data_IF_081310290325
#
_entry.id   IF_081310290325
#
_cell.length_a   1.000
_cell.length_b   1.000
_cell.length_c   1.000
_cell.angle_alpha   90.00
_cell.angle_beta   90.00
_cell.angle_gamma   90.00
#
_symmetry.space_group_name_H-M   'P 1'
#
loop_
_entity.id
_entity.type
_entity.pdbx_description
1 polymer ?
#
# COMPACT_ATOMS: atom_id res chain seq x y z
N UNK A 1 -5.00 10.71 18.03
CA UNK A 1 -3.66 11.09 17.40
C UNK A 1 -3.36 10.09 16.29
N UNK A 2 -3.46 8.75 16.46
CA UNK A 2 -3.62 7.64 15.23
C UNK A 2 -4.35 7.99 13.98
N UNK A 3 -5.62 8.16 14.26
CA UNK A 3 -6.47 8.32 13.10
C UNK A 3 -5.91 9.98 12.50
N UNK A 4 -5.58 10.62 12.69
CA UNK A 4 -5.17 11.82 12.13
C UNK A 4 -3.79 11.82 11.14
N UNK A 5 -2.88 11.07 11.78
CA UNK A 5 -1.94 10.06 10.70
C UNK A 5 -2.51 9.37 9.77
N UNK A 6 -2.98 8.62 10.21
CA UNK A 6 -3.86 7.83 8.79
C UNK A 6 -4.61 8.50 7.82
N UNK A 7 -5.50 9.51 8.34
CA UNK A 7 -6.41 10.73 7.38
C UNK A 7 -5.37 11.65 6.62
N UNK A 8 -4.45 11.99 7.05
CA UNK A 8 -3.02 12.64 6.27
C UNK A 8 -2.26 11.70 5.61
N UNK A 9 -2.15 10.55 5.83
CA UNK A 9 -0.97 9.58 5.19
C UNK A 9 -1.97 9.20 3.99
N UNK A 10 -2.81 8.60 3.90
CA UNK A 10 -3.99 8.59 2.60
C UNK A 10 -4.41 9.60 1.75
N UNK A 11 -4.22 11.11 2.19
CA UNK A 11 -4.31 11.89 1.33
C UNK A 11 -3.61 12.15 0.66
N UNK A 12 -1.95 11.73 1.32
CA UNK A 12 -1.05 11.94 0.25
C UNK A 12 -0.97 10.74 -0.72
N UNK A 13 -1.41 9.34 -0.14
CA UNK A 13 -1.18 8.94 -1.35
C UNK A 13 -2.62 8.46 -2.04
N UNK A 14 -3.32 9.24 -1.75
CA UNK A 14 -4.66 9.76 -2.86
C UNK A 14 -3.40 10.33 -4.24
N UNK A 15 -2.78 12.21 -3.45
CA UNK A 15 -2.90 12.86 -4.15
C UNK A 15 -1.39 12.74 -5.11
N UNK A 16 -0.66 11.49 -4.48
CA UNK A 16 0.62 10.68 -5.17
C UNK A 16 0.18 9.91 -6.44
N UNK A 17 -1.08 8.88 -6.12
CA UNK A 17 -1.31 8.29 -7.01
C UNK A 17 -2.01 8.90 -8.00
N UNK A 18 -2.47 10.13 -7.77
CA UNK A 18 -3.65 10.91 -8.52
C UNK A 18 -2.68 11.77 -9.87
N UNK A 19 -1.27 12.13 -8.91
CA UNK A 19 -0.10 12.72 -9.88
C UNK A 19 0.69 11.70 -10.85
N UNK A 20 0.50 10.27 -10.20
CA UNK A 20 1.12 9.36 -11.15
C UNK A 20 0.29 8.92 -12.40
N UNK A 21 -1.27 9.28 -11.86
CA UNK A 21 -2.20 8.69 -13.19
C UNK A 21 -1.65 9.98 -14.45
N UNK A 22 -1.41 11.34 -13.98
CA UNK A 22 -1.38 12.29 -14.98
C UNK A 22 0.35 12.16 -15.39
N UNK A 23 1.65 11.65 -14.78
CA UNK A 23 2.47 11.07 -15.18
C UNK A 23 2.51 9.98 -16.76
N UNK A 24 1.76 8.79 -16.19
CA UNK A 24 1.77 7.81 -17.00
C UNK A 24 0.42 8.08 -17.88
N UNK A 25 -0.06 8.55 -18.17
CA UNK A 25 -0.90 9.32 -18.80
C UNK A 25 -0.46 10.08 -20.38
N UNK A 26 1.00 11.21 -19.81
CA UNK A 26 1.78 12.09 -20.39
C UNK A 26 2.93 11.47 -20.96
N UNK A 27 3.19 9.86 -20.16
CA UNK A 27 4.62 8.93 -20.79
C UNK A 27 3.87 8.00 -21.94
N UNK A 28 2.19 7.80 -21.73
CA UNK A 28 2.03 7.30 -23.40
C UNK A 28 2.14 7.84 -24.23
N UNK A 29 1.37 9.48 -24.09
CA UNK A 29 1.04 10.02 -25.02
C UNK A 29 2.76 10.59 -25.84
N UNK A 30 3.72 10.47 -24.96
CA UNK A 30 4.82 11.31 -25.47
C UNK A 30 5.45 9.91 -26.54
N UNK A 31 5.26 8.88 -25.80
CA UNK A 31 6.14 7.10 -26.57
C UNK A 31 5.05 7.23 -27.82
N UNK A 32 3.80 7.70 -27.80
CA UNK A 32 3.28 7.61 -29.04
C UNK A 32 3.66 8.39 -30.23
N UNK A 33 3.64 9.49 -29.63
CA UNK A 33 4.17 10.40 -30.53
C UNK A 33 5.47 10.00 -31.25
N UNK A 34 6.51 9.72 -30.58
CA UNK A 34 7.97 9.74 -30.90
C UNK A 34 7.84 8.05 -31.65
N UNK A 35 6.98 7.22 -31.22
CA UNK A 35 6.80 6.04 -31.86
C UNK A 35 6.39 6.17 -33.26
N UNK A 36 5.26 7.07 -33.39
CA UNK A 36 4.74 7.58 -35.28
C UNK A 36 6.12 8.43 -36.21
N UNK A 37 7.30 9.08 -35.22
CA UNK A 37 7.94 9.54 -35.68
C UNK A 37 9.66 9.11 -35.90
N UNK A 38 9.18 7.64 -36.02
CA UNK A 38 9.86 6.56 -36.63
C UNK A 38 11.23 5.64 -34.97
N UNK A 39 11.23 6.82 -34.09
CA UNK A 39 11.55 6.38 -32.88
C UNK A 39 11.35 6.24 -31.44
N UNK A 40 11.19 4.84 -31.27
CA UNK A 40 10.11 4.27 -30.32
C UNK A 40 11.11 4.36 -28.88
N UNK A 41 10.69 4.94 -27.99
CA UNK A 41 11.41 5.04 -26.87
C UNK A 41 10.98 4.07 -25.52
N UNK A 42 11.96 2.90 -26.12
CA UNK A 42 11.64 1.92 -25.07
C UNK A 42 11.92 2.31 -23.54
N UNK A 43 11.88 2.53 -23.35
CA UNK A 43 12.57 3.26 -21.59
C UNK A 43 11.32 4.05 -20.65
N UNK A 44 10.56 4.74 -22.00
CA UNK A 44 8.95 5.13 -21.36
C UNK A 44 8.15 3.81 -21.16
N UNK A 45 7.71 3.07 -21.39
CA UNK A 45 7.20 1.70 -21.73
C UNK A 45 7.63 1.35 -20.59
N UNK A 46 8.66 0.97 -19.69
CA UNK A 46 8.86 0.73 -18.84
C UNK A 46 8.88 1.10 -17.22
N UNK A 47 9.15 2.59 -17.50
CA UNK A 47 9.02 3.64 -16.86
C UNK A 47 7.28 3.73 -16.50
N UNK A 48 6.60 3.64 -17.02
CA UNK A 48 4.96 3.02 -17.46
C UNK A 48 4.48 2.47 -16.21
N UNK A 49 5.06 1.21 -16.46
CA UNK A 49 4.88 0.26 -15.69
C UNK A 49 5.13 0.51 -14.05
N UNK A 50 6.43 0.81 -13.57
CA UNK A 50 6.77 0.94 -12.52
C UNK A 50 5.68 2.32 -12.06
N UNK A 51 5.59 3.58 -12.91
CA UNK A 51 4.81 3.98 -12.47
C UNK A 51 3.44 3.83 -12.01
N UNK A 52 2.90 2.90 -12.55
CA UNK A 52 1.36 2.28 -12.51
C UNK A 52 1.66 1.26 -11.17
N UNK A 53 2.22 0.80 -11.41
CA UNK A 53 2.89 -0.24 -9.92
C UNK A 53 2.48 0.44 -8.50
N UNK A 54 3.33 1.43 -8.45
CA UNK A 54 3.48 2.61 -7.70
C UNK A 54 2.12 3.20 -7.36
N UNK A 55 1.58 3.75 -8.35
CA UNK A 55 0.05 3.99 -8.29
C UNK A 55 -1.06 3.03 -7.76
N UNK A 56 -1.00 1.84 -8.09
CA UNK A 56 -1.43 0.77 -8.12
C UNK A 56 -1.61 0.80 -6.17
N UNK A 57 -0.36 0.27 -5.79
CA UNK A 57 -0.13 0.44 -4.67
C UNK A 57 -0.72 1.31 -3.89
N UNK A 58 -0.58 2.77 -4.05
CA UNK A 58 -1.01 4.11 -3.14
C UNK A 58 -2.48 3.90 -2.88
N UNK A 59 -3.18 4.14 -4.09
CA UNK A 59 -4.43 3.76 -4.44
C UNK A 59 -5.52 2.56 -3.09
N UNK A 60 -4.52 1.37 -3.34
CA UNK A 60 -5.08 0.45 -2.75
C UNK A 60 -4.70 0.55 -1.13
N UNK A 61 -3.89 1.60 -0.27
CA UNK A 61 -3.86 1.75 0.78
C UNK A 61 -4.57 2.83 1.25
N UNK A 62 -5.46 3.41 0.45
CA UNK A 62 -6.03 4.20 0.79
C UNK A 62 -7.62 3.72 0.93
N UNK A 63 -7.67 2.74 -0.17
CA UNK A 63 -9.16 2.15 -0.40
C UNK A 63 -8.92 0.88 1.25
N UNK A 64 -8.22 0.46 1.71
CA UNK A 64 -8.12 -0.04 2.55
C UNK A 64 -8.61 0.83 4.29
N UNK A 65 -7.70 1.64 4.33
CA UNK A 65 -8.58 2.61 5.24
C UNK A 65 -9.67 3.26 5.70
N UNK A 66 -10.62 3.15 3.57
CA UNK A 66 -11.82 3.68 4.13
C UNK A 66 -12.62 2.22 4.26
N UNK A 67 -12.54 1.05 4.49
CA UNK A 67 -12.98 -0.38 4.98
C UNK A 67 -14.09 -0.59 3.40
N UNK A 68 -13.83 -0.08 2.66
CA UNK A 68 -14.60 0.10 1.70
C UNK A 68 -14.27 -1.62 0.66
N UNK A 69 -14.26 -2.87 1.57
CA UNK A 69 -14.42 -3.91 0.65
C UNK A 69 -16.11 -4.19 0.65
N UNK A 70 -16.66 -3.83 -0.50
CA UNK A 70 -18.08 -3.86 -0.93
C UNK A 70 -18.68 -5.56 -0.65
N UNK A 71 -17.79 -6.78 -0.63
CA UNK A 71 -18.12 -8.05 -0.31
C UNK A 71 -18.54 -8.16 0.96
N UNK A 72 -17.43 -7.64 2.15
CA UNK A 72 -17.71 -7.82 3.40
C UNK A 72 -19.03 -6.62 3.95
N UNK A 73 -19.63 -5.59 3.08
CA UNK A 73 -20.78 -5.15 3.58
C UNK A 73 -22.17 -5.79 3.25
N UNK A 74 -21.85 -6.42 2.05
CA UNK A 74 -22.90 -7.31 1.63
C UNK A 74 -23.26 -8.33 3.03
N UNK A 75 -22.69 -8.78 3.00
CA UNK A 75 -22.41 -10.40 4.43
C UNK A 75 -22.47 -9.69 5.41
N UNK A 76 -22.80 -8.50 6.06
CA UNK A 76 -22.65 -7.80 6.97
C UNK A 76 -23.61 -7.28 7.28
N UNK A 77 -24.66 -6.58 6.41
CA UNK A 77 -26.08 -6.49 6.32
C UNK A 77 -26.74 -6.93 6.28
N UNK A 78 -26.61 -8.38 6.01
CA UNK A 78 -27.36 -9.44 6.54
C UNK A 78 -27.94 -10.09 8.21
N UNK A 79 -26.55 -9.54 8.46
CA UNK A 79 -26.47 -9.87 9.95
C UNK A 79 -26.88 -9.09 10.96
N UNK A 80 -27.18 -9.81 11.85
CA UNK A 80 -27.87 -8.96 13.15
C UNK A 80 -26.40 -8.35 13.90
N UNK A 81 -26.81 -7.12 14.97
CA UNK A 81 -25.92 -6.26 15.29
C UNK A 81 -24.48 -6.48 15.85
N UNK A 82 -24.92 -7.60 16.31
CA UNK A 82 -23.45 -8.54 17.38
C UNK A 82 -22.73 -9.20 15.94
N UNK A 83 -23.42 -9.70 14.99
CA UNK A 83 -22.84 -10.52 14.29
C UNK A 83 -21.47 -9.49 12.99
N UNK A 84 -22.33 -8.34 12.40
CA UNK A 84 -21.63 -6.81 11.84
C UNK A 84 -20.60 -6.80 12.64
N UNK A 85 -20.57 -6.43 14.00
CA UNK A 85 -19.09 -6.41 14.70
C UNK A 85 -18.19 -7.35 14.69
N UNK A 86 -18.43 -8.11 14.91
CA UNK A 86 -17.62 -9.61 15.17
C UNK A 86 -17.23 -9.55 13.90
N UNK A 87 -17.69 -9.94 12.69
CA UNK A 87 -16.99 -9.80 11.28
C UNK A 87 -16.46 -8.77 10.81
N UNK A 88 -16.84 -7.62 11.92
CA UNK A 88 -15.46 -5.86 11.10
C UNK A 88 -14.52 -6.33 11.57
N UNK A 89 -14.33 -6.82 13.64
CA UNK A 89 -13.30 -6.94 14.26
C UNK A 89 -12.53 -8.07 13.11
N UNK A 90 -12.98 -9.18 13.02
CA UNK A 90 -11.91 -10.23 12.02
C UNK A 90 -11.71 -9.68 11.09
N UNK A 91 -12.00 -8.94 10.51
CA UNK A 91 -11.62 -8.46 9.11
C UNK A 91 -10.38 -7.52 9.67
N UNK A 92 -10.79 -6.51 10.22
CA UNK A 92 -9.72 -5.74 10.63
C UNK A 92 -8.53 -6.09 11.40
N UNK A 93 -8.36 -7.21 12.35
CA UNK A 93 -7.00 -8.41 12.85
C UNK A 93 -7.01 -8.92 11.34
N UNK A 94 -7.38 -9.61 10.69
CA UNK A 94 -6.57 -10.44 9.14
C UNK A 94 -6.20 -9.41 8.83
N UNK A 95 -6.37 -8.43 8.27
CA UNK A 95 -6.11 -7.24 7.92
C UNK A 95 -4.51 -6.92 7.89
N UNK A 96 -4.60 -6.51 9.69
CA UNK A 96 -3.23 -6.29 9.94
C UNK A 96 -2.51 -7.63 10.45
N UNK A 97 -3.01 -8.29 10.33
CA UNK A 97 -1.96 -9.60 10.38
C UNK A 97 -1.48 -9.53 9.30
N UNK A 98 -2.09 -9.60 7.88
CA UNK A 98 -1.49 -9.54 6.44
C UNK A 98 -0.76 -8.73 6.63
N UNK A 99 -1.19 -7.83 6.98
CA UNK A 99 0.10 -5.97 6.76
C UNK A 99 1.57 -6.02 7.50
N UNK A 100 1.15 -6.77 8.78
CA UNK A 100 2.67 -7.28 9.24
C UNK A 100 3.28 -8.28 8.73
N UNK A 101 2.98 -9.48 8.34
CA UNK A 101 3.35 -10.17 7.83
C UNK A 101 3.79 -9.86 6.37
N UNK A 102 3.57 -9.12 5.41
CA UNK A 102 3.67 -8.03 4.70
C UNK A 102 5.21 -7.40 4.95
N UNK A 103 5.29 -6.54 5.91
CA UNK A 103 6.41 -5.80 6.40
C UNK A 103 7.31 -6.92 7.13
N UNK A 104 7.04 -8.17 7.35
CA UNK A 104 8.06 -8.82 7.97
C UNK A 104 8.78 -9.63 6.71
N UNK A 105 8.09 -9.99 5.82
CA UNK A 105 8.48 -10.18 4.86
C UNK A 105 9.88 -9.52 3.87
N UNK A 106 8.78 -7.78 3.75
CA UNK A 106 9.81 -6.65 3.25
C UNK A 106 11.22 -7.06 4.13
N UNK A 107 11.20 -7.02 5.28
CA UNK A 107 12.35 -7.16 6.29
C UNK A 107 13.07 -8.20 6.17
N UNK A 108 12.87 -9.27 5.83
CA UNK A 108 13.31 -10.69 5.57
C UNK A 108 14.18 -9.97 4.08
N UNK A 109 13.63 -9.82 3.18
CA UNK A 109 13.86 -9.73 1.88
C UNK A 109 14.95 -8.48 1.47
N UNK A 110 14.59 -7.45 2.21
CA UNK A 110 15.44 -6.42 1.95
C UNK A 110 16.79 -6.63 2.79
N UNK A 111 16.80 -7.05 3.89
CA UNK A 111 17.72 -7.67 5.07
C UNK A 111 18.92 -6.63 5.26
N UNK A 112 17.96 -4.95 5.71
CA UNK A 112 18.72 -4.02 5.69
C UNK A 112 19.88 -3.66 6.68
N UNK A 113 19.74 -4.66 7.46
CA UNK A 113 20.69 -4.81 8.96
C UNK A 113 22.09 -5.87 8.42
N UNK A 114 21.82 -6.89 7.63
CA UNK A 114 23.10 -7.55 6.81
C UNK A 114 23.45 -6.40 5.96
N UNK A 115 22.88 -5.61 5.19
CA UNK A 115 23.46 -4.64 4.50
C UNK A 115 24.67 -3.56 5.12
N UNK A 116 23.99 -3.22 6.66
CA UNK A 116 24.74 -2.43 7.40
C UNK A 116 25.40 -2.89 8.33
N UNK A 117 26.18 -3.96 8.59
CA UNK A 117 27.18 -4.89 8.96
C UNK A 117 27.93 -5.22 7.89
N UNK A 118 27.88 -4.87 6.86
CA UNK A 118 28.96 -5.05 5.86
C UNK A 118 29.39 -3.78 4.97
N UNK A 119 28.92 -2.88 5.89
CA UNK A 119 29.24 -1.53 5.71
C UNK A 119 28.75 -0.65 4.38
N UNK A 120 27.49 -1.04 3.78
CA UNK A 120 27.17 -0.83 2.80
C UNK A 120 28.00 -1.36 1.59
N UNK A 121 28.51 -2.22 2.07
CA UNK A 121 29.17 -2.69 0.15
C UNK A 121 28.07 -4.32 -0.41
N UNK A 122 28.09 -3.47 -1.44
CA UNK A 122 26.78 -4.18 -2.23
C UNK A 122 27.12 -5.54 -2.80
N UNK A 123 28.35 -5.38 -3.67
CA UNK A 123 29.19 -6.40 -3.81
C UNK A 123 29.32 -7.42 -2.44
N UNK A 124 29.75 -7.46 -1.29
CA UNK A 124 29.74 -8.39 -0.26
C UNK A 124 28.69 -8.28 0.16
N UNK A 125 27.55 -7.93 0.04
CA UNK A 125 25.67 -8.29 0.67
C UNK A 125 25.75 -9.35 -0.26
N UNK A 126 26.04 -9.10 -1.65
CA UNK A 126 25.05 -10.33 -2.97
C UNK A 126 26.09 -11.88 -2.63
N UNK A 127 27.30 -11.72 -2.61
CA UNK A 127 28.13 -12.83 -2.39
C UNK A 127 27.77 -13.51 -1.05
N UNK A 128 27.58 -12.80 0.06
CA UNK A 128 27.26 -13.43 1.44
C UNK A 128 25.83 -14.38 1.22
N UNK A 129 24.94 -13.37 0.82
CA UNK A 129 23.37 -13.34 1.05
C UNK A 129 22.65 -14.22 -0.38
N UNK A 130 23.34 -14.10 -1.34
CA UNK A 130 22.97 -14.75 -2.82
C UNK A 130 21.93 -13.40 -2.79
N UNK A 131 21.75 -12.46 -2.06
CA UNK A 131 20.29 -11.34 -2.69
C UNK A 131 20.83 -10.14 -3.33
N UNK A 132 20.39 -9.69 -4.59
CA UNK A 132 20.81 -8.96 -5.33
C UNK A 132 19.72 -7.66 -5.94
N UNK A 133 18.90 -7.29 -4.87
CA UNK A 133 17.86 -6.33 -4.35
C UNK A 133 18.57 -5.24 -4.85
N UNK A 134 19.71 -5.40 -4.57
CA UNK A 134 20.43 -3.60 -4.30
C UNK A 134 21.66 -3.77 -5.79
N UNK A 135 21.57 -4.55 -6.10
CA UNK A 135 22.52 -4.58 -7.73
C UNK A 135 22.17 -4.74 -9.20
N UNK A 136 21.08 -4.79 -8.71
CA UNK A 136 20.12 -5.01 -10.29
C UNK A 136 19.49 -3.77 -10.85
N UNK A 137 19.87 -4.04 -11.68
CA UNK A 137 19.05 -2.57 -13.00
C UNK A 137 18.20 -3.37 -13.40
N UNK A 138 17.20 -2.15 -13.96
CA UNK A 138 16.27 -2.03 -15.01
C UNK A 138 16.72 -2.32 -16.37
N UNK A 139 16.02 -2.75 -16.88
CA UNK A 139 16.49 -3.32 -18.40
C UNK A 139 16.57 -2.68 -19.60
N UNK A 140 15.99 -1.69 -19.25
CA UNK A 140 16.22 0.30 -20.72
C UNK A 140 15.71 1.27 -19.59
N UNK A 141 15.96 1.43 -18.49
CA UNK A 141 15.85 2.82 -17.54
C UNK A 141 17.79 2.97 -17.07
N UNK A 142 18.36 1.74 -16.86
CA UNK A 142 19.36 1.63 -16.38
C UNK A 142 19.61 2.01 -14.59
N UNK A 143 18.39 2.19 -14.54
CA UNK A 143 17.86 2.39 -12.88
C UNK A 143 18.32 1.08 -11.80
N UNK A 144 18.59 1.07 -10.92
CA UNK A 144 18.25 0.57 -9.71
C UNK A 144 16.95 -0.15 -9.38
N UNK A 145 16.55 -1.46 -9.39
CA UNK A 145 15.00 -2.09 -9.19
C UNK A 145 14.50 -1.73 -8.09
N UNK A 146 15.97 -1.26 -6.98
CA UNK A 146 15.40 -1.35 -5.93
C UNK A 146 14.28 -0.17 -5.28
N UNK A 147 14.50 0.90 -6.09
CA UNK A 147 13.75 1.93 -6.05
C UNK A 147 12.01 1.78 -6.68
N UNK A 148 11.90 0.51 -7.60
CA UNK A 148 11.17 0.46 -7.86
C UNK A 148 10.34 -0.24 -6.92
N UNK A 149 10.80 -1.22 -6.31
CA UNK A 149 10.44 -2.39 -5.07
C UNK A 149 10.00 -1.54 -4.04
N UNK A 150 10.49 -0.19 -3.45
CA UNK A 150 10.14 0.77 -2.15
C UNK A 150 8.67 0.52 -1.96
N UNK A 151 7.83 0.83 -3.02
CA UNK A 151 6.54 0.88 -2.68
C UNK A 151 6.45 -0.39 -1.85
N UNK A 152 6.32 -1.40 -1.54
CA UNK A 152 6.39 -2.81 -0.96
C UNK A 152 6.52 -2.27 -0.06
N UNK A 153 7.44 -2.17 0.98
CA UNK A 153 7.59 -2.08 1.93
C UNK A 153 6.70 -1.37 2.29
N UNK A 154 7.28 0.49 1.62
CA UNK A 154 5.74 1.57 2.14
C UNK A 154 4.45 1.51 2.33
N UNK A 155 3.71 0.65 1.30
CA UNK A 155 2.52 0.40 1.21
C UNK A 155 2.11 -1.09 2.31
N UNK A 156 3.24 -2.10 2.70
CA UNK A 156 3.28 -2.81 4.28
C UNK A 156 3.07 -1.77 5.26
N UNK A 157 4.28 -0.30 5.92
CA UNK A 157 3.73 -0.17 6.81
C UNK A 157 2.76 0.72 6.67
N UNK A 158 2.34 1.30 5.37
CA UNK A 158 1.05 2.22 5.49
C UNK A 158 -0.34 1.24 6.05
N UNK A 159 -0.25 0.19 5.51
CA UNK A 159 -1.26 -0.74 5.69
C UNK A 159 -1.83 -1.41 6.64
N UNK A 160 0.01 -1.62 7.91
CA UNK A 160 -0.17 -1.67 9.12
C UNK A 160 -0.65 -0.72 10.17
N UNK A 161 -0.49 0.31 9.60
CA UNK A 161 -0.61 1.83 10.89
C UNK A 161 -2.36 2.14 10.07
N UNK A 162 -2.83 2.03 8.79
CA UNK A 162 -4.37 1.87 8.76
C UNK A 162 -5.13 0.74 9.72
N UNK A 163 -4.53 -0.49 9.52
CA UNK A 163 -4.65 -1.64 9.96
C UNK A 163 -5.35 -1.67 11.45
N UNK A 164 -4.31 -1.02 12.37
CA UNK A 164 -4.17 -0.68 13.82
C UNK A 164 -5.29 0.67 14.05
N UNK A 165 -5.69 1.66 13.08
CA UNK A 165 -6.26 2.35 13.24
C UNK A 165 -7.81 1.66 13.46
N UNK A 166 -8.03 1.16 12.37
CA UNK A 166 -9.27 0.36 12.55
C UNK A 166 -9.32 -0.30 13.36
N UNK A 167 -8.35 -1.51 13.92
CA UNK A 167 -8.58 -1.98 15.00
C UNK A 167 -8.72 -1.48 16.23
N UNK A 168 -8.04 -0.43 16.87
CA UNK A 168 -8.03 0.27 17.68
C UNK A 168 -9.65 1.01 17.84
N UNK A 169 -10.57 1.32 16.89
CA UNK A 169 -11.40 2.02 16.44
C UNK A 169 -12.78 1.10 16.77
N UNK A 170 -12.63 -0.17 16.43
CA UNK A 170 -13.50 -1.57 16.72
C UNK A 170 -13.46 -1.68 17.73
N UNK A 171 -12.43 -1.70 18.36
CA UNK A 171 -12.40 -2.23 19.93
C UNK A 171 -13.28 -1.16 20.87
N UNK A 172 -12.93 0.24 20.40
CA UNK A 172 -13.49 1.23 21.13
C UNK A 172 -15.03 1.39 21.12
N UNK A 173 -15.43 1.26 19.80
CA UNK A 173 -17.22 0.93 19.44
C UNK A 173 -17.85 0.06 20.26
N UNK A 174 -16.73 -1.56 20.03
CA UNK A 174 -17.38 -2.15 21.08
C UNK A 174 -17.61 -2.29 22.89
N UNK A 175 -16.62 -1.55 23.06
CA UNK A 175 -16.78 -1.01 24.53
C UNK A 175 -17.87 -0.03 25.07
N UNK A 176 -18.04 0.86 24.24
CA UNK A 176 -19.52 1.74 24.40
C UNK A 176 -20.18 1.73 23.57
N UNK A 177 -21.01 0.64 24.02
CA UNK A 177 -22.34 -0.03 23.08
C UNK A 177 -23.63 1.37 23.45
N UNK A 178 -23.18 2.49 24.35
CA UNK A 178 -24.33 3.38 25.08
C UNK A 178 -24.83 4.20 24.20
N UNK A 179 -24.18 4.82 23.15
CA UNK A 179 -24.49 5.53 22.77
C UNK A 179 -25.55 5.44 21.09
N UNK A 180 -26.47 4.91 21.27
CA UNK A 180 -27.63 4.62 20.46
C UNK A 180 -28.47 5.87 21.18
N UNK A 181 -28.98 6.75 19.83
CA UNK A 181 -30.13 7.95 20.76
C UNK A 181 -31.50 7.22 20.81
N UNK A 182 -31.78 6.75 21.46
CA UNK A 182 -33.12 6.08 22.13
C UNK A 182 -34.15 6.95 20.81
N UNK A 183 -34.84 5.82 20.06
CA UNK A 183 -35.95 5.71 19.20
C UNK A 183 -37.12 6.64 19.90
N UNK A 184 -36.90 7.71 20.75
CA UNK A 184 -38.32 8.23 21.05
C UNK A 184 -38.00 9.60 20.79
N UNK A 185 -37.02 10.27 19.31
CA UNK A 185 -36.92 11.58 18.74
C UNK A 185 -37.47 11.63 18.10
N UNK A 186 -38.02 10.87 17.26
CA UNK A 186 -38.82 10.78 15.73
C UNK A 186 -40.53 11.05 15.93
N UNK A 187 -40.47 12.08 17.21
CA UNK A 187 -42.35 11.84 17.30
C UNK A 187 -42.07 13.36 16.53
#
# INVERSE_FOLDING_TARGET
MLQRLSSGLARCEEIAAAALAAVVTCLILINIGFRVLGSPLYWISELSIYAMIWMTFLIAGAVFRRRQGVAVTLLSDLLPRTGRKLVGLWVDTTVLLFAVLLAWLCWRWYQPLALARLGFDIGAFQTQTFNFIYAENTSTLGIKKFWAWLIVPWFALSLSLHGLANLIQSLTQWRDPGDEPTAETWR
#
